data_IF_848906207206
#
_entry.id   IF_848906207206
#
_cell.length_a   1.000
_cell.length_b   1.000
_cell.length_c   1.000
_cell.angle_alpha   90.00
_cell.angle_beta   90.00
_cell.angle_gamma   90.00
#
_symmetry.space_group_name_H-M   'P 1'
#
loop_
_entity.id
_entity.type
_entity.pdbx_description
1 polymer ?
#
# COMPACT_ATOMS: atom_id res chain seq x y z
N UNK A 1 3.41 -26.19 6.70
CA UNK A 1 4.49 -25.24 5.70
C UNK A 1 5.73 -24.87 6.74
N UNK A 2 6.80 -24.74 5.49
CA UNK A 2 8.41 -24.01 6.32
C UNK A 2 7.42 -22.69 6.56
N UNK A 3 8.10 -22.46 7.57
CA UNK A 3 8.22 -21.10 8.23
C UNK A 3 9.05 -20.60 7.25
N UNK A 4 8.78 -19.62 6.75
CA UNK A 4 10.07 -18.25 6.23
C UNK A 4 9.30 -17.05 6.39
N UNK A 5 10.19 -16.58 7.71
CA UNK A 5 9.80 -16.28 8.77
C UNK A 5 11.39 -15.23 9.03
N UNK A 6 11.41 -14.16 7.41
CA UNK A 6 12.72 -13.52 7.01
C UNK A 6 12.27 -12.23 8.19
N UNK A 7 13.36 -12.09 8.94
CA UNK A 7 13.22 -10.95 9.42
C UNK A 7 13.91 -9.84 8.66
N UNK A 8 12.75 -9.17 7.99
CA UNK A 8 13.44 -8.30 7.22
C UNK A 8 14.21 -6.95 6.98
N UNK A 9 14.23 -6.21 8.62
CA UNK A 9 15.15 -5.45 9.35
C UNK A 9 16.21 -6.06 9.56
N UNK A 10 16.36 -7.12 10.13
CA UNK A 10 17.86 -7.95 10.05
C UNK A 10 18.19 -8.06 9.27
N UNK A 11 17.38 -8.30 7.96
CA UNK A 11 18.54 -8.20 6.39
C UNK A 11 18.61 -7.15 6.40
N UNK A 12 18.37 -5.87 6.46
CA UNK A 12 18.55 -4.29 6.04
C UNK A 12 19.69 -3.77 7.28
N UNK A 13 19.67 -4.21 8.53
CA UNK A 13 20.23 -3.81 9.26
C UNK A 13 21.98 -4.47 8.81
N UNK A 14 21.60 -6.00 8.61
CA UNK A 14 22.89 -6.64 8.14
C UNK A 14 23.60 -6.03 7.08
N UNK A 15 22.77 -5.65 5.77
CA UNK A 15 23.29 -4.64 4.63
C UNK A 15 24.04 -3.34 4.88
N UNK A 16 23.34 -2.69 6.10
CA UNK A 16 23.62 -1.73 6.16
C UNK A 16 24.98 -1.80 6.88
N UNK A 17 25.36 -2.74 7.70
CA UNK A 17 26.60 -3.60 8.90
C UNK A 17 27.49 -3.96 7.65
N UNK A 18 27.00 -4.72 6.76
CA UNK A 18 27.86 -4.78 5.82
C UNK A 18 28.65 -3.82 5.26
N UNK A 19 27.86 -3.04 4.34
CA UNK A 19 28.82 -1.69 3.86
C UNK A 19 29.06 -0.94 4.65
N UNK A 20 29.20 -0.50 5.90
CA UNK A 20 29.78 0.33 7.31
C UNK A 20 30.85 -0.42 6.95
N UNK A 21 31.07 -2.40 7.06
CA UNK A 21 32.46 -2.90 7.40
C UNK A 21 33.03 -2.80 5.78
N UNK A 22 32.46 -2.75 5.13
CA UNK A 22 33.09 -2.64 3.50
C UNK A 22 33.78 -1.27 3.51
N UNK A 23 33.11 0.12 3.96
CA UNK A 23 33.93 0.88 3.96
C UNK A 23 34.62 1.37 4.81
N UNK A 24 34.73 0.81 6.13
CA UNK A 24 35.66 0.87 7.36
C UNK A 24 37.02 0.23 6.84
N UNK A 25 37.02 -1.07 5.66
CA UNK A 25 37.57 -1.53 4.82
C UNK A 25 37.88 -1.03 4.03
N UNK A 26 38.44 0.38 3.44
CA UNK A 26 38.62 0.98 2.11
C UNK A 26 39.48 1.14 1.84
N UNK A 27 41.03 1.24 2.62
CA UNK A 27 42.38 0.95 2.05
C UNK A 27 42.92 -0.35 2.62
N UNK A 28 42.28 -1.37 2.74
CA UNK A 28 43.16 -2.72 3.55
C UNK A 28 43.32 -2.58 4.65
N UNK A 29 43.07 -2.01 5.64
CA UNK A 29 44.00 -1.54 6.58
C UNK A 29 45.10 -0.70 6.52
N UNK A 30 45.39 -0.17 5.32
CA UNK A 30 46.90 0.41 5.13
C UNK A 30 46.23 2.03 5.28
N UNK A 31 46.63 2.81 6.48
CA UNK A 31 46.64 3.84 6.88
C UNK A 31 48.07 4.37 7.45
N UNK A 32 47.99 5.65 7.15
CA UNK A 32 49.36 6.73 7.39
C UNK A 32 50.39 5.69 6.29
N UNK A 33 51.68 6.21 7.22
CA UNK A 33 53.01 5.83 6.98
C UNK A 33 53.31 4.20 6.08
N UNK A 34 52.20 3.30 6.57
CA UNK A 34 52.25 2.03 5.83
C UNK A 34 51.78 1.99 4.36
N UNK A 35 50.56 2.91 4.05
CA UNK A 35 50.28 3.29 2.89
C UNK A 35 51.30 4.10 2.21
N UNK A 36 51.49 5.36 2.88
CA UNK A 36 52.30 6.09 1.90
C UNK A 36 53.89 5.13 1.87
N UNK A 37 54.73 4.44 2.06
CA UNK A 37 55.32 3.44 1.78
C UNK A 37 55.17 2.18 0.90
N UNK A 38 53.58 1.96 1.03
CA UNK A 38 53.43 0.80 -0.06
C UNK A 38 53.11 1.39 -1.41
N UNK A 39 52.60 2.58 -1.28
CA UNK A 39 52.35 3.16 -2.75
C UNK A 39 53.66 4.04 -3.59
N UNK A 40 54.50 4.24 -2.47
CA UNK A 40 55.94 4.75 -3.40
C UNK A 40 56.27 4.37 -4.29
N UNK A 41 57.62 4.86 -5.21
CA UNK A 41 58.21 4.63 -6.46
C UNK A 41 59.64 2.89 -5.18
N UNK A 42 59.81 2.18 -6.32
CA UNK A 42 61.14 1.45 -5.91
C UNK A 42 62.11 1.97 -4.80
N UNK A 43 62.09 3.70 -5.79
CA UNK A 43 63.64 4.26 -5.70
C UNK A 43 63.55 4.77 -4.01
N UNK A 44 62.10 5.55 -3.34
CA UNK A 44 61.59 5.91 -2.53
C UNK A 44 61.70 4.96 -1.40
N UNK A 45 61.02 3.70 -1.26
CA UNK A 45 61.06 2.18 -0.49
C UNK A 45 62.53 1.92 -0.40
N UNK A 46 63.23 2.23 -1.15
CA UNK A 46 64.87 1.15 -1.32
C UNK A 46 65.40 2.06 -0.74
N UNK A 47 65.01 3.50 -0.77
CA UNK A 47 65.54 5.06 0.00
C UNK A 47 65.68 4.81 1.60
N UNK A 48 64.23 4.30 1.62
CA UNK A 48 63.33 4.47 3.26
C UNK A 48 64.09 3.28 3.86
N UNK A 49 64.24 1.99 3.38
CA UNK A 49 64.63 0.83 4.15
C UNK A 49 66.22 0.58 3.99
N UNK A 50 66.48 1.14 3.57
CA UNK A 50 67.98 0.89 2.59
C UNK A 50 68.53 -0.32 2.35
N UNK A 51 67.72 -0.97 1.44
CA UNK A 51 67.83 -2.42 1.70
C UNK A 51 66.60 -2.90 0.08
N UNK A 52 67.26 -2.73 -0.94
CA UNK A 52 66.32 -3.57 -2.04
C UNK A 52 65.38 -4.64 -1.56
N UNK A 53 66.07 -5.60 -1.38
CA UNK A 53 65.14 -7.00 -1.09
C UNK A 53 64.43 -6.74 0.30
N UNK A 54 64.24 -5.47 1.08
CA UNK A 54 63.25 -5.11 1.85
C UNK A 54 62.17 -4.21 1.29
N UNK A 55 62.61 -3.43 0.23
CA UNK A 55 61.89 -3.11 -0.33
C UNK A 55 60.52 -3.84 -1.12
N UNK A 56 61.94 -4.96 -1.68
CA UNK A 56 60.28 -5.77 -2.75
C UNK A 56 59.69 -6.58 -1.77
N UNK A 57 60.10 -6.86 -0.73
CA UNK A 57 58.92 -7.63 0.13
C UNK A 57 58.11 -7.40 0.77
N UNK A 58 58.32 -5.89 1.44
CA UNK A 58 57.45 -4.90 1.89
C UNK A 58 56.24 -4.36 0.60
N UNK A 59 56.75 -4.38 -0.66
CA UNK A 59 56.13 -3.98 -1.89
C UNK A 59 55.32 -5.36 -1.92
N UNK A 60 55.68 -6.48 -1.58
CA UNK A 60 54.86 -7.79 -2.27
C UNK A 60 53.47 -8.22 -1.14
N UNK A 61 54.17 -7.69 -0.15
CA UNK A 61 53.55 -7.62 1.09
C UNK A 61 52.41 -6.83 1.19
N UNK A 62 52.83 -5.24 1.23
CA UNK A 62 51.84 -4.39 0.61
C UNK A 62 50.45 -4.64 -0.29
N UNK A 63 50.98 -4.88 -1.51
CA UNK A 63 50.19 -5.73 -2.10
C UNK A 63 49.37 -6.56 -2.04
N UNK A 64 49.55 -7.72 -1.61
CA UNK A 64 48.81 -9.02 -1.33
C UNK A 64 47.68 -8.08 -0.24
N UNK A 65 48.38 -7.49 0.82
CA UNK A 65 47.12 -7.36 1.49
C UNK A 65 46.16 -6.56 1.02
N UNK A 66 46.96 -5.24 0.54
CA UNK A 66 45.78 -4.45 -0.55
C UNK A 66 44.47 -4.89 -1.18
N UNK A 67 45.13 -6.14 -2.03
CA UNK A 67 44.29 -6.87 -3.10
C UNK A 67 43.64 -7.88 -2.02
N UNK A 68 43.77 -7.99 -0.84
CA UNK A 68 42.80 -9.08 -0.69
C UNK A 68 41.76 -8.43 -0.06
N UNK A 69 41.71 -7.43 0.67
CA UNK A 69 41.04 -6.35 1.29
C UNK A 69 40.42 -6.13 0.66
N UNK A 70 40.59 -4.92 -0.52
CA UNK A 70 39.85 -5.15 -2.06
C UNK A 70 38.45 -5.96 -2.13
N UNK A 71 39.33 -7.39 -2.51
CA UNK A 71 38.50 -8.28 -3.22
C UNK A 71 36.93 -8.78 -1.45
N UNK A 72 37.79 -8.65 -0.19
CA UNK A 72 36.73 -8.89 0.55
C UNK A 72 35.54 -7.51 0.49
N UNK A 73 35.91 -6.74 0.31
CA UNK A 73 35.21 -5.10 0.46
C UNK A 73 34.02 -5.35 -0.55
N UNK A 74 34.70 -5.81 -1.65
CA UNK A 74 33.80 -5.96 -3.10
C UNK A 74 33.06 -6.84 -3.07
N UNK A 75 33.20 -8.39 -1.92
CA UNK A 75 32.70 -9.05 -2.11
C UNK A 75 31.27 -8.83 -0.75
N UNK A 76 31.63 -8.25 0.15
CA UNK A 76 30.88 -7.43 1.63
C UNK A 76 29.78 -6.92 0.66
N UNK A 77 30.46 -5.83 -0.14
CA UNK A 77 29.22 -4.77 -1.30
C UNK A 77 28.34 -6.03 -1.81
N UNK A 78 28.97 -6.71 -3.02
CA UNK A 78 27.85 -7.85 -3.66
C UNK A 78 26.82 -9.06 -2.64
N UNK A 79 27.27 -9.48 -0.90
CA UNK A 79 26.48 -9.42 -0.37
C UNK A 79 25.78 -9.20 0.22
N UNK A 80 26.22 -7.56 0.37
CA UNK A 80 24.42 -6.23 0.81
C UNK A 80 23.71 -6.29 -0.02
N UNK A 81 24.02 -6.01 -1.26
CA UNK A 81 23.37 -5.84 -2.65
C UNK A 81 22.26 -7.22 -2.76
N UNK A 82 22.32 -8.52 -2.63
CA UNK A 82 21.55 -9.63 -2.31
C UNK A 82 21.21 -9.35 -1.23
N UNK A 83 21.33 -8.91 -0.25
CA UNK A 83 20.05 -8.89 0.85
C UNK A 83 19.21 -7.55 0.49
N UNK A 84 19.89 -6.60 0.18
CA UNK A 84 18.35 -5.83 -1.14
C UNK A 84 17.93 -6.46 -1.50
N UNK A 85 18.50 -6.98 -2.57
CA UNK A 85 17.68 -7.34 -3.17
C UNK A 85 16.28 -8.86 -2.83
N UNK A 86 16.98 -9.48 -1.86
CA UNK A 86 15.77 -10.13 -1.85
C UNK A 86 14.85 -9.67 -0.12
N UNK A 87 15.65 -8.49 0.26
CA UNK A 87 14.13 -7.83 0.87
C UNK A 87 12.94 -6.67 -0.09
N UNK A 88 14.35 -6.45 -0.96
CA UNK A 88 12.95 -5.41 -2.05
C UNK A 88 11.92 -6.30 -2.90
N UNK A 89 12.71 -7.68 -3.43
CA UNK A 89 11.91 -8.19 -3.67
C UNK A 89 10.32 -9.28 -3.18
N UNK A 90 10.76 -9.53 -1.79
CA UNK A 90 9.91 -9.69 -0.95
C UNK A 90 8.78 -8.42 -0.87
N UNK A 91 9.77 -7.33 -0.05
CA UNK A 91 8.64 -6.04 -0.10
C UNK A 91 8.08 -5.77 -1.70
N UNK A 92 8.60 -5.83 -2.91
CA UNK A 92 7.39 -5.39 -3.88
C UNK A 92 6.54 -6.52 -4.08
N UNK A 93 6.86 -7.98 -3.52
CA UNK A 93 5.71 -8.85 -3.36
C UNK A 93 4.74 -8.31 -2.52
N UNK A 94 4.84 -7.69 -0.90
CA UNK A 94 4.14 -7.50 -0.25
C UNK A 94 3.43 -6.14 -0.79
N UNK A 95 4.55 -4.96 -1.17
CA UNK A 95 3.94 -3.98 -1.71
C UNK A 95 2.86 -4.20 -3.35
N UNK A 96 3.09 -5.44 -3.70
CA UNK A 96 2.03 -5.72 -4.84
C UNK A 96 1.00 -6.17 -4.08
N UNK A 97 0.68 -6.84 -2.80
CA UNK A 97 -0.18 -7.01 -2.08
C UNK A 97 -1.23 -6.19 -1.35
N UNK A 98 -0.10 -4.43 -1.24
CA UNK A 98 -0.82 -3.27 -0.90
C UNK A 98 -0.84 -2.51 -1.90
N UNK A 99 -0.06 -2.66 -3.16
CA UNK A 99 -1.00 -2.09 -4.51
C UNK A 99 -2.17 -2.55 -5.50
N UNK A 100 -2.52 -3.92 -4.69
CA UNK A 100 -3.81 -4.18 -4.45
C UNK A 100 -5.01 -3.09 -3.86
N UNK A 101 -4.93 -1.76 -4.17
CA UNK A 101 -5.32 -0.69 -3.82
C UNK A 101 -6.91 -0.83 -4.58
N UNK A 102 -8.23 -1.64 -3.91
CA UNK A 102 -9.36 -2.45 -3.95
C UNK A 102 -9.10 -3.63 -3.36
N UNK A 103 -8.14 -3.90 -2.66
CA UNK A 103 -8.24 -5.45 -1.77
C UNK A 103 -8.54 -4.78 -0.06
N UNK A 104 -7.97 -3.73 0.02
CA UNK A 104 -8.21 -3.72 1.24
C UNK A 104 -9.46 -2.76 1.24
N UNK A 105 -10.39 -2.12 0.74
CA UNK A 105 -11.26 -1.28 0.41
C UNK A 105 -12.88 -2.62 0.95
N UNK A 106 -12.29 -3.34 0.09
CA UNK A 106 -12.94 -4.80 0.47
C UNK A 106 -13.33 -5.82 1.72
N UNK A 107 -12.02 -5.30 2.08
CA UNK A 107 -11.47 -6.16 3.39
C UNK A 107 -12.00 -5.11 4.85
N UNK A 108 -12.01 -3.73 4.33
CA UNK A 108 -13.12 -3.02 5.75
C UNK A 108 -14.60 -3.21 5.68
N UNK A 109 -15.14 -4.00 4.63
CA UNK A 109 -16.38 -3.75 4.46
C UNK A 109 -17.06 -2.14 4.04
N UNK A 110 -15.82 -1.09 3.32
CA UNK A 110 -16.63 -0.04 3.18
C UNK A 110 -17.78 -0.48 2.17
N UNK A 111 -17.79 -1.18 0.73
CA UNK A 111 -18.62 -1.26 -0.23
C UNK A 111 -20.34 -2.05 0.27
N UNK A 112 -19.97 -2.72 1.14
CA UNK A 112 -20.86 -3.49 2.05
C UNK A 112 -22.06 -2.37 3.06
N UNK A 113 -21.33 -1.62 3.53
CA UNK A 113 -21.56 -0.68 4.18
C UNK A 113 -22.23 0.83 3.25
N UNK A 114 -22.00 1.13 1.97
CA UNK A 114 -22.19 2.06 1.26
C UNK A 114 -23.42 1.36 0.81
N UNK A 115 -23.50 0.16 0.47
CA UNK A 115 -24.21 -0.56 -0.20
C UNK A 115 -26.12 -0.27 0.77
N UNK A 116 -25.48 -0.78 1.93
CA UNK A 116 -26.59 -0.83 2.77
C UNK A 116 -26.94 0.91 3.35
N UNK A 117 -25.99 1.83 3.27
CA UNK A 117 -26.54 2.96 3.32
C UNK A 117 -27.44 3.46 2.26
N UNK A 118 -27.03 3.33 0.85
CA UNK A 118 -27.90 3.54 -0.58
C UNK A 118 -29.47 2.64 -0.03
N UNK A 119 -29.35 1.49 -0.10
CA UNK A 119 -30.56 0.38 0.57
C UNK A 119 -31.46 1.40 1.65
N UNK A 120 -30.61 1.62 3.17
CA UNK A 120 -31.84 2.41 3.63
C UNK A 120 -32.23 3.80 3.35
N UNK A 121 -31.09 4.70 3.04
CA UNK A 121 -31.41 6.17 3.08
C UNK A 121 -32.95 6.01 1.79
N UNK A 122 -32.73 5.47 0.79
CA UNK A 122 -33.53 5.01 -0.18
C UNK A 122 -35.03 4.72 0.18
N UNK A 123 -34.86 3.74 1.20
CA UNK A 123 -36.20 3.19 1.95
C UNK A 123 -36.92 4.30 3.44
N UNK A 124 -35.90 4.97 3.58
CA UNK A 124 -36.49 6.32 4.24
C UNK A 124 -37.38 7.57 3.37
N UNK A 125 -36.80 7.38 2.13
CA UNK A 125 -37.40 8.28 1.34
C UNK A 125 -38.72 8.19 1.19
N UNK A 126 -38.96 6.80 0.70
CA UNK A 126 -40.43 5.59 0.39
C UNK A 126 -40.84 5.81 1.37
N UNK A 127 -40.42 5.63 3.06
CA UNK A 127 -41.52 5.55 3.59
C UNK A 127 -41.74 6.62 4.39
N UNK A 128 -41.04 8.06 3.66
CA UNK A 128 -41.49 9.44 4.12
C UNK A 128 -42.67 9.95 3.28
N UNK A 129 -42.18 9.48 1.74
CA UNK A 129 -43.49 9.66 0.92
C UNK A 129 -44.72 8.99 1.38
N UNK A 130 -44.38 7.11 2.07
CA UNK A 130 -45.55 6.72 2.29
C UNK A 130 -46.82 6.98 3.15
N UNK A 131 -45.70 7.66 4.22
CA UNK A 131 -46.60 8.19 5.50
C UNK A 131 -46.94 9.41 5.60
N UNK A 132 -46.43 10.14 4.34
CA UNK A 132 -47.78 11.41 4.25
C UNK A 132 -48.35 11.08 3.37
N UNK A 133 -48.31 10.05 2.62
CA UNK A 133 -49.71 9.80 1.50
C UNK A 133 -50.46 9.19 2.47
N UNK A 134 -50.44 8.13 3.40
CA UNK A 134 -51.18 7.88 4.57
C UNK A 134 -52.16 9.00 5.15
N UNK A 135 -51.43 10.11 5.52
CA UNK A 135 -51.47 11.40 6.64
C UNK A 135 -52.61 11.99 5.84
N UNK A 136 -52.60 12.08 3.95
CA UNK A 136 -53.54 12.84 2.89
C UNK A 136 -54.74 12.22 3.28
N UNK A 137 -54.63 11.09 2.97
CA UNK A 137 -55.36 9.75 2.76
C UNK A 137 -56.53 9.84 4.01
N UNK A 138 -56.16 10.02 5.32
CA UNK A 138 -56.40 9.99 6.68
C UNK A 138 -56.26 8.42 7.56
N UNK A 139 -55.74 7.51 6.98
CA UNK A 139 -55.00 6.38 7.07
C UNK A 139 -53.57 6.21 8.65
N UNK A 140 -53.32 7.04 8.07
CA UNK A 140 -52.07 6.81 9.39
C UNK A 140 -52.33 6.35 10.83
N UNK A 141 -53.65 6.75 11.18
CA UNK A 141 -53.80 6.57 12.80
C UNK A 141 -54.93 4.60 12.83
N UNK A 142 -54.61 4.39 11.32
CA UNK A 142 -54.77 2.84 11.39
C UNK A 142 -53.60 1.52 11.16
N UNK A 143 -52.89 2.12 10.30
CA UNK A 143 -51.64 1.62 10.13
C UNK A 143 -50.47 2.21 11.00
N UNK A 144 -50.75 2.81 12.36
CA UNK A 144 -49.66 3.03 13.26
C UNK A 144 -50.63 1.91 14.28
N UNK A 145 -51.38 1.53 14.27
CA UNK A 145 -52.48 0.09 15.14
C UNK A 145 -52.04 -1.03 14.44
N UNK A 146 -51.61 -1.18 13.62
CA UNK A 146 -51.62 -1.66 12.56
C UNK A 146 -50.13 -1.90 11.23
N UNK A 147 -49.31 -2.21 12.11
CA UNK A 147 -47.82 -2.12 11.47
C UNK A 147 -47.58 -2.88 10.07
N UNK A 148 -48.01 -4.03 10.51
CA UNK A 148 -47.80 -4.70 9.49
C UNK A 148 -49.34 -5.18 8.39
N UNK A 149 -50.01 -4.25 8.09
CA UNK A 149 -50.81 -4.24 7.16
C UNK A 149 -50.35 -4.06 5.77
N UNK A 150 -51.48 -4.80 4.91
CA UNK A 150 -50.91 -3.91 3.31
C UNK A 150 -52.01 -2.93 3.44
N UNK A 151 -52.00 -2.37 2.84
CA UNK A 151 -53.26 -1.48 2.28
C UNK A 151 -54.06 -2.34 1.21
N UNK A 152 -53.57 -3.01 0.47
CA UNK A 152 -54.60 -3.44 -0.84
C UNK A 152 -55.34 -4.44 -0.25
N UNK A 153 -54.19 -5.25 0.60
CA UNK A 153 -55.47 -6.47 1.40
C UNK A 153 -56.72 -5.79 2.11
N UNK A 154 -56.12 -4.63 3.11
CA UNK A 154 -57.23 -3.98 4.01
C UNK A 154 -58.44 -3.34 3.16
N UNK A 155 -58.07 -2.81 2.14
CA UNK A 155 -58.52 -1.93 1.05
C UNK A 155 -59.58 -2.81 -0.15
N UNK A 156 -59.75 -4.20 -0.11
CA UNK A 156 -60.32 -5.42 -0.50
C UNK A 156 -61.01 -6.17 0.57
N UNK A 157 -60.58 -6.19 1.40
CA UNK A 157 -61.10 -6.80 2.66
C UNK A 157 -63.06 -6.33 2.96
N UNK A 158 -64.36 -6.92 2.90
CA UNK A 158 -65.53 -6.47 3.62
C UNK A 158 -65.31 -5.64 4.60
N UNK A 159 -65.68 -4.36 4.37
CA UNK A 159 -65.65 -3.20 5.60
C UNK A 159 -64.73 -2.87 5.55
N UNK A 160 -63.99 -2.36 3.95
CA UNK A 160 -62.77 -1.94 4.54
C UNK A 160 -63.67 0.01 4.85
N UNK A 161 -62.17 0.19 5.41
CA UNK A 161 -62.17 1.46 5.99
C UNK A 161 -62.35 2.75 4.96
N UNK A 162 -63.17 3.45 5.10
CA UNK A 162 -63.31 4.81 4.49
C UNK A 162 -62.24 5.31 3.56
N UNK A 163 -60.84 5.13 4.33
CA UNK A 163 -59.65 5.79 3.30
C UNK A 163 -59.44 5.17 2.13
N UNK A 164 -60.05 3.71 2.24
CA UNK A 164 -59.44 3.41 1.07
C UNK A 164 -60.36 3.49 -0.62
N UNK A 165 -61.49 4.53 -0.47
CA UNK A 165 -62.19 5.04 -1.42
C UNK A 165 -60.94 6.55 -2.31
N UNK A 166 -60.07 6.81 -0.90
CA UNK A 166 -59.27 7.60 -1.58
C UNK A 166 -58.17 6.70 -2.52
N UNK A 167 -57.44 5.81 -1.83
CA UNK A 167 -56.83 4.89 -2.47
C UNK A 167 -56.77 4.13 -3.60
N UNK A 168 -58.38 3.89 -4.14
CA UNK A 168 -58.36 3.05 -5.20
C UNK A 168 -58.57 4.02 -6.24
N UNK A 169 -58.77 5.52 -5.79
CA UNK A 169 -58.90 6.39 -6.61
C UNK A 169 -57.37 7.43 -7.40
N UNK A 170 -56.23 6.93 -6.58
CA UNK A 170 -55.15 7.45 -6.81
C UNK A 170 -54.29 6.40 -7.50
N UNK A 171 -54.37 6.56 -8.73
CA UNK A 171 -53.68 5.74 -9.80
C UNK A 171 -51.95 6.06 -9.51
N UNK A 172 -51.68 7.04 -9.10
CA UNK A 172 -50.29 7.68 -8.97
C UNK A 172 -49.98 7.60 -7.20
N UNK A 173 -50.85 6.58 -6.32
CA UNK A 173 -50.19 6.50 -4.71
C UNK A 173 -48.61 5.84 -4.92
N UNK A 174 -47.69 6.59 -3.83
CA UNK A 174 -46.66 5.86 -3.59
C UNK A 174 -47.05 4.35 -3.28
N UNK A 175 -45.81 3.31 -3.87
CA UNK A 175 -45.89 1.95 -3.21
C UNK A 175 -45.73 1.65 -1.85
N UNK A 176 -45.74 1.20 -0.55
CA UNK A 176 -45.92 0.93 0.39
C UNK A 176 -44.18 0.19 0.73
N UNK A 177 -43.14 0.94 1.12
CA UNK A 177 -41.58 0.22 1.06
C UNK A 177 -41.70 -0.81 1.96
N UNK A 178 -42.16 -1.62 2.56
CA UNK A 178 -42.27 -2.75 3.61
C UNK A 178 -41.50 -2.58 4.27
N UNK A 179 -40.49 -3.87 5.11
CA UNK A 179 -40.04 -3.69 6.10
C UNK A 179 -38.21 -2.87 5.77
N UNK A 180 -38.44 -2.22 6.98
CA UNK A 180 -36.98 -1.77 6.55
C UNK A 180 -35.89 -2.27 6.61
N UNK A 181 -34.73 -2.22 5.47
CA UNK A 181 -33.97 -2.47 5.27
C UNK A 181 -32.72 -2.67 6.71
N UNK A 182 -31.51 -3.51 7.16
CA UNK A 182 -30.70 -3.33 8.18
C UNK A 182 -30.01 -2.26 8.04
N UNK A 183 -30.27 -1.34 9.38
CA UNK A 183 -29.66 0.05 9.59
C UNK A 183 -28.76 0.09 9.54
N UNK A 184 -27.26 0.35 8.62
CA UNK A 184 -26.51 0.93 8.75
C UNK A 184 -25.47 1.10 9.84
N UNK A 185 -24.35 1.23 9.75
CA UNK A 185 -23.48 2.16 11.28
C UNK A 185 -23.30 3.31 10.84
N UNK A 186 -24.12 4.49 11.99
CA UNK A 186 -23.69 5.65 11.24
C UNK A 186 -22.38 6.09 10.90
N UNK A 187 -21.03 5.55 10.98
CA UNK A 187 -20.14 5.89 10.02
C UNK A 187 -19.54 4.69 9.84
N UNK A 188 -19.00 5.06 8.51
CA UNK A 188 -18.02 3.83 7.45
C UNK A 188 -16.95 2.66 8.29
N UNK A 189 -16.44 1.53 8.15
CA UNK A 189 -16.01 1.14 8.42
C UNK A 189 -14.12 1.82 7.72
N UNK A 190 -13.42 2.44 8.63
CA UNK A 190 -12.59 3.56 8.39
C UNK A 190 -10.93 2.57 9.13
N UNK A 191 -10.92 1.19 9.37
CA UNK A 191 -10.16 0.93 9.93
C UNK A 191 -10.07 -0.78 10.15
N UNK A 192 -8.87 -1.45 9.95
CA UNK A 192 -8.82 -2.81 10.38
C UNK A 192 -7.93 -3.44 11.02
N UNK A 193 -7.62 -4.53 11.73
CA UNK A 193 -6.39 -4.81 12.23
C UNK A 193 -6.61 -6.30 12.70
N UNK A 194 -5.60 -6.83 12.35
CA UNK A 194 -5.37 -8.69 12.27
C UNK A 194 -4.03 -8.94 13.31
N UNK A 195 -4.26 -9.14 14.11
CA UNK A 195 -2.98 -9.77 15.14
C UNK A 195 -3.13 -11.23 15.57
N UNK A 196 -1.78 -11.72 15.19
CA UNK A 196 -1.58 -13.57 14.95
C UNK A 196 -0.16 -13.69 15.72
N UNK A 197 -0.05 -15.17 15.36
CA UNK A 197 1.48 -15.17 16.40
C UNK A 197 2.99 -14.98 15.11
N UNK A 198 2.73 -14.41 13.95
CA UNK A 198 3.41 -14.03 13.18
C UNK A 198 3.64 -12.58 13.29
N UNK A 199 2.62 -11.54 13.44
CA UNK A 199 2.48 -10.46 13.79
C UNK A 199 1.43 -9.45 13.44
N UNK A 200 1.67 -8.47 13.41
CA UNK A 200 0.29 -7.45 13.41
C UNK A 200 0.65 -6.40 12.27
N UNK A 201 -1.29 -6.65 11.71
CA UNK A 201 -1.76 -5.37 10.20
C UNK A 201 -2.56 -4.66 10.75
N UNK A 202 -1.82 -3.53 10.76
CA UNK A 202 -3.17 -2.72 11.17
C UNK A 202 -3.49 -1.82 9.25
N UNK A 203 -4.69 -1.18 8.69
CA UNK A 203 -5.01 -0.81 7.73
C UNK A 203 -6.03 0.35 8.29
N UNK A 204 -5.76 1.45 8.35
CA UNK A 204 -6.54 2.91 8.09
C UNK A 204 -6.73 3.13 7.14
N UNK A 205 -8.09 3.58 6.44
CA UNK A 205 -8.00 5.02 5.43
C UNK A 205 -9.06 6.29 5.73
N UNK A 206 -8.99 7.01 5.29
CA UNK A 206 -9.10 8.32 5.00
C UNK A 206 -9.94 8.53 3.40
N UNK A 207 -11.35 8.86 3.98
CA UNK A 207 -12.32 8.73 3.39
C UNK A 207 -12.44 10.80 2.83
N UNK A 208 -12.84 10.97 1.55
CA UNK A 208 -13.52 12.19 1.35
C UNK A 208 -14.96 12.14 1.57
N UNK A 209 -15.77 13.47 1.20
CA UNK A 209 -17.51 13.59 1.87
C UNK A 209 -18.12 12.71 0.97
N UNK A 210 -18.01 11.99 -0.49
CA UNK A 210 -18.82 11.40 -1.26
C UNK A 210 -17.88 9.73 -0.83
N UNK A 211 -17.03 9.97 0.51
CA UNK A 211 -17.23 8.27 0.63
C UNK A 211 -16.10 7.55 0.05
N UNK A 212 -14.86 8.30 -0.59
CA UNK A 212 -14.22 7.84 -1.47
C UNK A 212 -12.96 7.59 -0.93
N UNK A 213 -12.02 6.74 -0.91
CA UNK A 213 -10.98 6.32 -0.43
C UNK A 213 -9.67 7.32 -0.87
N UNK A 214 -8.81 8.42 -0.43
CA UNK A 214 -8.27 9.35 -0.62
C UNK A 214 -7.07 9.06 0.22
N UNK A 215 -7.13 8.29 1.12
CA UNK A 215 -5.46 8.02 2.00
C UNK A 215 -5.46 6.83 2.47
N UNK A 216 -4.67 5.67 2.43
CA UNK A 216 -4.37 4.45 3.27
C UNK A 216 -3.40 4.22 3.67
N UNK A 217 -2.94 3.99 5.00
CA UNK A 217 -1.95 3.82 5.70
C UNK A 217 -2.25 2.09 6.33
N UNK A 218 -1.16 1.36 5.96
CA UNK A 218 -0.71 0.27 6.08
C UNK A 218 0.18 0.10 6.84
N UNK A 219 0.07 -0.68 8.32
CA UNK A 219 1.22 -0.65 9.16
C UNK A 219 1.38 -2.39 9.33
N UNK A 220 2.93 -2.68 9.03
CA UNK A 220 3.15 -4.37 9.68
C UNK A 220 3.65 -4.12 10.47
N UNK A 221 3.60 -4.75 12.04
CA UNK A 221 4.55 -4.97 12.50
C UNK A 221 4.60 -6.32 12.96
N UNK A 222 6.30 -7.24 13.11
CA UNK A 222 6.61 -8.28 13.27
C UNK A 222 6.37 -8.40 14.43
N UNK A 223 6.52 -9.85 14.95
CA UNK A 223 6.66 -10.62 16.24
C UNK A 223 7.52 -9.75 17.37
N UNK A 224 8.42 -9.67 16.95
CA UNK A 224 10.31 -9.02 17.30
C UNK A 224 10.12 -7.51 17.19
N UNK A 225 8.32 -6.60 17.43
CA UNK A 225 8.15 -5.08 17.54
C UNK A 225 9.32 -4.23 16.68
N UNK A 226 9.19 -4.87 15.25
CA UNK A 226 10.04 -4.01 13.76
C UNK A 226 8.63 -3.33 13.09
N UNK A 227 8.44 -2.69 13.31
CA UNK A 227 7.25 -1.72 12.23
C UNK A 227 7.37 -0.94 10.99
N UNK A 228 6.75 -1.33 9.90
CA UNK A 228 7.40 -0.91 8.34
C UNK A 228 5.75 -0.16 8.34
N UNK A 229 5.38 1.00 7.91
CA UNK A 229 4.23 1.65 7.50
C UNK A 229 4.25 2.10 6.14
N UNK A 230 3.68 2.02 4.98
CA UNK A 230 3.47 2.38 3.94
C UNK A 230 1.83 3.38 4.20
N UNK A 231 1.93 4.29 3.48
CA UNK A 231 0.71 5.61 3.37
C UNK A 231 0.83 5.91 2.12
N UNK A 232 -0.50 5.21 1.34
CA UNK A 232 -0.60 5.88 -0.04
C UNK A 232 -1.75 6.79 -0.11
N UNK A 233 -1.38 7.84 -1.14
CA UNK A 233 -2.52 9.27 -1.06
C UNK A 233 -2.85 8.99 -2.23
N UNK A 234 -3.80 9.01 -2.51
CA UNK A 234 -4.57 9.70 -4.11
C UNK A 234 -4.69 10.83 -4.37
N UNK A 235 -4.54 11.49 -5.59
CA UNK A 235 -4.68 12.64 -5.78
C UNK A 235 -5.68 13.32 -6.29
N UNK A 236 -6.60 12.28 -6.49
CA UNK A 236 -8.11 12.64 -7.29
C UNK A 236 -8.90 11.81 -6.43
N UNK A 237 -10.58 11.90 -6.24
CA UNK A 237 -11.64 10.73 -6.40
C UNK A 237 -11.30 9.86 -7.32
N UNK A 238 -11.89 8.57 -7.15
CA UNK A 238 -12.03 7.21 -8.69
C UNK A 238 -12.31 7.66 -9.58
N UNK A 239 -11.37 7.02 -10.83
CA UNK A 239 -11.17 7.39 -12.32
C UNK A 239 -11.56 6.57 -12.63
N UNK A 240 -12.88 5.61 -13.04
CA UNK A 240 -12.57 4.34 -13.45
C UNK A 240 -13.10 4.63 -14.86
N UNK A 241 -11.90 4.09 -15.73
CA UNK A 241 -11.64 4.17 -16.92
C UNK A 241 -12.45 2.50 -17.18
N UNK A 242 -13.33 2.32 -18.48
CA UNK A 242 -13.74 0.93 -19.04
C UNK A 242 -13.29 1.12 -20.41
N UNK A 243 -12.07 0.12 -20.53
CA UNK A 243 -11.46 -0.08 -21.98
C UNK A 243 -12.53 -0.59 -23.31
N UNK A 244 -12.23 -0.72 -24.40
CA UNK A 244 -13.29 -1.34 -25.16
C UNK A 244 -12.60 -2.98 -25.58
N UNK A 245 -13.61 -3.34 -24.49
CA UNK A 245 -12.98 -5.03 -24.55
C UNK A 245 -11.95 -5.58 -23.76
N UNK A 246 -11.85 -4.34 -22.35
CA UNK A 246 -10.99 -4.67 -21.52
C UNK A 246 -11.78 -4.64 -20.12
N UNK A 247 -11.14 -4.81 -18.92
CA UNK A 247 -11.60 -4.40 -17.13
C UNK A 247 -11.74 -3.60 -17.13
N UNK A 248 -12.68 -2.85 -16.73
CA UNK A 248 -12.58 -1.95 -15.79
C UNK A 248 -11.41 -1.21 -14.88
N UNK A 249 -10.24 -0.11 -14.75
CA UNK A 249 -9.50 0.17 -14.05
C UNK A 249 -8.92 1.43 -13.11
N UNK A 250 -8.96 1.40 -12.16
CA UNK A 250 -8.61 3.29 -11.51
C UNK A 250 -7.42 3.88 -12.13
N UNK A 251 -8.06 4.79 -12.92
CA UNK A 251 -6.96 6.08 -13.37
C UNK A 251 -6.19 7.03 -12.33
N UNK A 252 -6.69 6.88 -11.20
CA UNK A 252 -6.10 7.70 -10.71
C UNK A 252 -4.79 8.01 -10.06
N UNK A 253 -3.73 9.00 -10.13
CA UNK A 253 -2.36 9.32 -10.01
C UNK A 253 -2.36 9.38 -7.86
N UNK A 254 -1.30 8.27 -7.70
CA UNK A 254 -0.80 8.14 -5.85
C UNK A 254 0.43 8.47 -6.14
N UNK A 255 0.42 9.11 -4.83
CA UNK A 255 1.98 9.02 -3.92
C UNK A 255 1.87 7.72 -2.89
N UNK A 256 3.11 7.21 -3.05
CA UNK A 256 2.99 6.14 -1.19
C UNK A 256 4.55 6.38 -1.02
N UNK A 257 4.37 6.60 0.43
CA UNK A 257 5.51 6.97 1.01
C UNK A 257 6.04 5.49 2.23
N UNK A 258 6.91 5.03 2.17
CA UNK A 258 6.85 3.92 2.74
C UNK A 258 7.77 4.21 4.00
N UNK A 259 7.59 4.13 5.09
CA UNK A 259 8.54 4.38 6.25
C UNK A 259 9.05 2.74 6.53
N UNK A 260 10.38 2.62 6.93
CA UNK A 260 10.77 0.90 7.31
C UNK A 260 11.15 1.42 8.66
N UNK A 261 11.68 0.45 9.11
CA UNK A 261 11.99 0.05 11.17
C UNK A 261 12.98 0.90 11.33
N UNK A 262 14.11 1.54 10.34
CA UNK A 262 15.22 2.29 11.07
C UNK A 262 14.93 3.97 10.64
N UNK A 263 13.47 4.01 10.50
CA UNK A 263 13.38 5.25 9.97
C UNK A 263 13.42 5.71 8.41
N UNK A 264 13.89 5.11 7.62
CA UNK A 264 14.64 5.26 6.72
C UNK A 264 13.46 5.43 5.20
N UNK A 265 13.28 6.46 4.37
CA UNK A 265 11.43 6.26 3.49
C UNK A 265 12.38 6.54 2.32
N UNK A 266 11.02 5.58 1.20
CA UNK A 266 11.05 5.47 0.01
C UNK A 266 10.07 6.27 -0.06
N UNK A 267 9.74 6.97 -1.30
CA UNK A 267 8.45 7.74 -2.04
C UNK A 267 8.62 7.31 -3.40
N UNK A 268 7.58 7.01 -3.91
CA UNK A 268 7.08 6.47 -5.08
C UNK A 268 5.72 7.04 -5.59
N UNK A 269 6.22 8.08 -6.70
CA UNK A 269 5.08 8.59 -7.44
C UNK A 269 4.73 7.77 -8.73
N UNK A 270 3.30 8.01 -8.71
CA UNK A 270 2.43 6.96 -9.90
C UNK A 270 1.74 7.81 -10.66
N UNK A 271 2.28 8.44 -12.12
CA UNK A 271 1.06 8.33 -12.90
C UNK A 271 0.31 7.44 -13.78
N UNK A 272 -0.55 7.57 -14.31
CA UNK A 272 -1.18 6.79 -14.82
C UNK A 272 -2.72 7.43 -15.80
N UNK A 273 -2.25 6.82 -17.12
CA UNK A 273 -3.07 7.38 -18.50
C UNK A 273 -4.24 6.52 -18.83
N UNK A 274 -5.13 7.24 -19.47
CA UNK A 274 -6.55 6.87 -19.83
C UNK A 274 -6.29 5.76 -20.43
N UNK A 275 -5.28 5.33 -20.91
CA UNK A 275 -5.00 3.99 -21.84
C UNK A 275 -4.31 3.01 -20.77
N UNK A 276 -4.01 3.03 -19.60
CA UNK A 276 -3.67 2.17 -18.49
C UNK A 276 -2.24 2.62 -18.29
N UNK A 277 -1.35 2.81 -19.47
CA UNK A 277 -0.13 2.96 -19.36
C UNK A 277 0.19 3.79 -18.44
N UNK A 278 1.21 4.43 -17.81
CA UNK A 278 1.71 4.98 -16.70
C UNK A 278 3.30 5.38 -16.55
N UNK A 279 3.82 6.22 -15.75
CA UNK A 279 5.17 6.22 -15.31
C UNK A 279 5.54 6.05 -13.67
N UNK A 280 6.12 5.41 -13.12
CA UNK A 280 6.48 4.93 -11.71
C UNK A 280 7.83 5.61 -11.36
N UNK A 281 7.52 6.71 -10.72
CA UNK A 281 9.21 7.26 -9.87
C UNK A 281 9.03 7.24 -8.84
N UNK A 282 10.39 6.31 -8.12
CA UNK A 282 10.66 5.99 -7.01
C UNK A 282 12.11 6.79 -6.71
N UNK A 283 11.99 7.32 -5.44
CA UNK A 283 12.83 8.17 -4.60
C UNK A 283 13.39 7.35 -3.54
N UNK A 284 14.78 6.96 -3.18
CA UNK A 284 15.23 5.86 -2.53
C UNK A 284 15.42 7.39 -0.90
N UNK A 285 15.96 6.93 0.10
CA UNK A 285 16.86 7.06 1.01
C UNK A 285 17.82 8.17 1.11
N UNK A 286 18.85 8.16 -0.13
CA UNK A 286 19.83 8.46 -0.43
C UNK A 286 19.71 9.61 -1.41
N UNK A 287 18.48 9.71 -1.97
CA UNK A 287 17.39 10.35 -2.81
C UNK A 287 18.47 10.18 -4.89
N UNK A 288 18.34 8.72 -4.40
CA UNK A 288 18.42 8.22 -5.76
C UNK A 288 17.16 8.15 -7.00
N UNK A 289 16.88 8.67 -7.94
CA UNK A 289 15.61 8.63 -8.55
C UNK A 289 15.68 7.32 -9.57
N UNK A 290 14.48 6.31 -9.71
CA UNK A 290 13.97 5.36 -10.71
C UNK A 290 12.90 5.53 -11.32
N UNK A 291 13.13 5.96 -12.42
CA UNK A 291 11.91 5.50 -13.37
C UNK A 291 11.42 4.16 -14.12
N UNK A 292 10.62 4.15 -14.07
CA UNK A 292 9.81 2.71 -14.79
C UNK A 292 8.46 3.67 -15.85
N UNK A 293 8.18 2.46 -16.62
CA UNK A 293 7.29 2.71 -17.45
C UNK A 293 6.20 1.56 -17.47
N UNK A 294 5.05 1.42 -17.45
CA UNK A 294 4.37 0.25 -17.99
C UNK A 294 3.52 0.62 -19.20
N UNK A 295 3.23 0.05 -20.27
CA UNK A 295 2.36 -0.17 -21.43
C UNK A 295 0.88 0.09 -21.15
N UNK A 296 0.40 -0.82 -20.59
CA UNK A 296 -1.65 -0.74 -20.26
C UNK A 296 -1.63 -1.19 -18.83
N UNK A 297 -2.49 -1.26 -18.64
CA UNK A 297 -3.71 -1.74 -16.95
C UNK A 297 -3.51 -3.45 -16.78
N UNK A 298 -2.89 -4.24 -18.00
CA UNK A 298 -2.75 -5.51 -17.66
C UNK A 298 -1.26 -6.11 -17.36
N UNK A 299 -0.61 -4.91 -17.87
CA UNK A 299 0.71 -5.09 -17.59
C UNK A 299 1.25 -4.96 -16.40
N UNK A 300 1.91 -5.39 -15.69
CA UNK A 300 2.96 -5.33 -14.45
C UNK A 300 3.97 -4.49 -14.84
N UNK A 301 4.44 -3.59 -13.60
CA UNK A 301 5.22 -2.61 -13.71
C UNK A 301 6.71 -2.91 -13.78
N UNK A 302 7.45 -2.95 -14.62
CA UNK A 302 8.66 -3.97 -15.12
C UNK A 302 9.84 -3.16 -13.81
N UNK A 303 10.03 -4.47 -13.38
CA UNK A 303 11.80 -3.95 -12.39
C UNK A 303 12.55 -3.13 -13.15
N UNK A 304 12.87 -2.04 -12.24
CA UNK A 304 14.12 -1.29 -12.00
C UNK A 304 15.27 -1.59 -12.84
N UNK A 305 15.58 -0.73 -14.09
CA UNK A 305 16.94 -1.40 -14.85
C UNK A 305 18.54 -2.05 -13.78
N UNK A 306 18.65 -2.97 -13.70
CA UNK A 306 20.17 -2.99 -13.47
C UNK A 306 20.56 -2.37 -13.48
N UNK A 307 21.65 -1.63 -12.84
CA UNK A 307 22.78 -1.03 -12.96
C UNK A 307 23.66 -1.68 -13.92
N UNK A 308 24.10 -1.29 -14.83
CA UNK A 308 25.14 -1.98 -15.47
C UNK A 308 26.62 -0.74 -14.82
N UNK A 309 27.47 -1.42 -13.89
CA UNK A 309 28.51 -1.32 -13.91
C UNK A 309 29.11 -0.65 -14.51
N UNK A 310 29.98 0.42 -15.19
CA UNK A 310 30.35 0.80 -16.47
C UNK A 310 31.57 1.63 -15.57
#
# INVERSE_FOLDING_TARGET
MPDFSIDYGALHIVQGKMRELADAADSGGATGTFKEVGEASSSERKALFGSSDLSYAFNLFYSYSTSRTKDAKDGLGQLADTFSGVADTFFNADAQLASAAGLMSQSLGLDDWSNQKEAYDAWQEDKTAWDAYLEKIGASEYFEQHPDANIGDVCRADGAPSFCEAWLADDDAPDDPGEPPAEPADTPPTSYTYEDEQGKVSVEVELDDDYNVMKETATITTPDGQSYTSVTTYDSAPRIITPDGGEPFDARDYTMVTTFGDGTKTTTEVVIEDDGSGTMTTTDADGKVTTVTRSGPDEEWPEPPEESDD
#
